data_IF_948733659380
#
_entry.id   IF_948733659380
#
_cell.length_a   1.000
_cell.length_b   1.000
_cell.length_c   1.000
_cell.angle_alpha   90.00
_cell.angle_beta   90.00
_cell.angle_gamma   90.00
#
_symmetry.space_group_name_H-M   'P 1'
#
loop_
_entity.id
_entity.type
_entity.pdbx_description
1 polymer ?
#
# COMPACT_ATOMS: atom_id res chain seq x y z
N UNK A 1 16.94 3.43 -11.38
CA UNK A 1 17.86 3.05 -10.60
C UNK A 1 17.35 1.15 -10.48
N UNK A 2 18.26 0.76 -11.32
CA UNK A 2 18.20 -1.17 -11.70
C UNK A 2 18.98 -1.75 -10.32
N UNK A 3 19.54 -1.54 -9.61
CA UNK A 3 20.71 -1.89 -8.69
C UNK A 3 19.99 -2.21 -7.64
N UNK A 4 18.68 -1.54 -7.14
CA UNK A 4 17.67 -2.38 -6.13
C UNK A 4 17.01 -3.53 -6.47
N UNK A 5 17.27 -4.02 -7.72
CA UNK A 5 16.30 -5.44 -8.21
C UNK A 5 17.88 -6.72 -8.41
N UNK A 6 19.07 -6.26 -8.04
CA UNK A 6 19.77 -7.18 -8.15
C UNK A 6 20.20 -8.58 -7.65
N UNK A 7 19.55 -8.28 -6.46
CA UNK A 7 19.83 -9.83 -5.54
C UNK A 7 18.43 -10.87 -5.99
N UNK A 8 17.49 -10.39 -6.99
CA UNK A 8 16.06 -11.10 -7.67
C UNK A 8 15.72 -12.15 -7.06
N UNK A 9 15.44 -11.76 -5.71
CA UNK A 9 14.47 -12.10 -4.72
C UNK A 9 13.20 -10.97 -3.99
N UNK A 10 12.24 -11.50 -3.10
CA UNK A 10 11.22 -10.93 -2.51
C UNK A 10 11.51 -9.73 -2.21
N UNK A 11 12.71 -9.45 -1.41
CA UNK A 11 12.81 -8.17 -0.64
C UNK A 11 13.49 -7.38 -1.21
N UNK A 12 13.99 -7.91 -2.39
CA UNK A 12 14.30 -6.86 -3.31
C UNK A 12 13.47 -5.89 -4.11
N UNK A 13 12.67 -6.64 -4.84
CA UNK A 13 10.71 -6.00 -4.95
C UNK A 13 10.25 -5.50 -3.69
N UNK A 14 10.41 -5.49 -2.88
CA UNK A 14 9.73 -4.70 -1.69
C UNK A 14 10.48 -3.48 -1.40
N UNK A 15 11.72 -3.69 -1.47
CA UNK A 15 12.98 -2.88 -1.33
C UNK A 15 12.55 -1.43 -2.33
N UNK A 16 12.74 -2.38 -3.48
CA UNK A 16 12.18 -1.04 -4.66
C UNK A 16 10.63 -0.45 -4.74
N UNK A 17 9.30 -1.19 -4.45
CA UNK A 17 8.42 -0.37 -4.09
C UNK A 17 8.39 0.38 -3.30
N UNK A 18 9.10 0.11 -1.83
CA UNK A 18 9.49 1.17 -1.06
C UNK A 18 10.22 2.60 -1.41
N UNK A 19 11.05 1.98 -2.20
CA UNK A 19 11.96 3.49 -2.80
C UNK A 19 11.30 4.25 -3.60
N UNK A 20 10.51 3.51 -4.47
CA UNK A 20 9.55 4.46 -5.01
C UNK A 20 8.19 5.46 -4.77
N UNK A 21 7.58 5.13 -3.07
CA UNK A 21 6.74 4.82 -2.69
C UNK A 21 7.07 5.99 -1.91
N UNK A 22 6.35 7.47 -1.66
CA UNK A 22 6.05 8.75 -0.79
C UNK A 22 5.77 8.00 0.54
N UNK A 23 5.10 7.24 0.62
CA UNK A 23 5.02 6.61 2.16
C UNK A 23 4.36 4.96 1.91
N UNK A 24 4.57 4.29 3.52
CA UNK A 24 4.27 3.02 3.50
C UNK A 24 3.32 2.57 4.44
N UNK A 25 3.04 1.51 4.53
CA UNK A 25 2.07 0.44 5.34
C UNK A 25 2.64 -0.66 5.53
N UNK A 26 2.57 -0.77 6.80
CA UNK A 26 3.40 -2.13 7.33
C UNK A 26 2.15 -3.03 7.83
N UNK A 27 1.38 -3.92 6.73
CA UNK A 27 0.35 -4.55 7.10
C UNK A 27 0.47 -6.02 7.58
N UNK A 28 1.54 -6.09 8.07
CA UNK A 28 1.59 -7.77 8.23
C UNK A 28 2.91 -7.83 9.52
N UNK A 29 2.52 -8.99 10.59
CA UNK A 29 3.36 -9.40 11.62
C UNK A 29 4.92 -10.11 11.03
N UNK A 30 4.58 -10.51 10.03
CA UNK A 30 5.72 -11.51 9.45
C UNK A 30 6.56 -10.99 8.06
N UNK A 31 6.61 -9.29 8.78
CA UNK A 31 7.65 -8.23 7.79
C UNK A 31 9.21 -8.87 7.62
N UNK A 32 9.99 -9.27 6.62
CA UNK A 32 11.31 -9.35 6.63
C UNK A 32 12.25 -8.36 7.31
N UNK A 33 12.94 -8.90 8.34
CA UNK A 33 13.83 -8.10 9.32
C UNK A 33 14.39 -7.17 8.39
N UNK A 34 15.25 -7.49 6.71
CA UNK A 34 15.85 -6.82 6.20
C UNK A 34 14.72 -5.51 5.44
N UNK A 35 13.61 -5.68 5.29
CA UNK A 35 12.63 -4.85 4.97
C UNK A 35 12.35 -3.70 5.48
N UNK A 36 11.96 -4.46 6.63
CA UNK A 36 12.01 -3.23 7.95
C UNK A 36 13.03 -2.38 8.00
N UNK A 37 14.28 -2.94 7.92
CA UNK A 37 15.14 -2.23 8.48
C UNK A 37 15.89 -1.24 7.03
N UNK A 38 15.12 -1.20 5.80
CA UNK A 38 14.64 -0.88 4.85
C UNK A 38 14.25 0.60 4.84
N UNK A 39 12.79 0.15 5.51
CA UNK A 39 11.58 0.92 5.47
C UNK A 39 12.69 2.21 6.58
N UNK A 40 12.91 2.20 7.63
CA UNK A 40 13.58 2.44 8.52
C UNK A 40 14.44 3.78 8.13
N UNK A 41 15.40 3.13 7.06
CA UNK A 41 16.28 3.88 6.72
C UNK A 41 15.96 4.78 5.12
N UNK A 42 15.31 4.09 3.97
CA UNK A 42 14.27 4.77 3.64
C UNK A 42 14.14 6.35 3.80
N UNK A 43 13.69 6.77 5.53
CA UNK A 43 12.82 7.98 5.89
C UNK A 43 11.15 8.30 5.40
N UNK A 44 10.90 7.37 4.77
CA UNK A 44 9.32 7.77 4.35
C UNK A 44 8.41 7.57 5.39
N UNK A 45 7.29 8.53 5.41
CA UNK A 45 5.72 8.21 6.14
C UNK A 45 5.39 6.76 6.08
N UNK A 46 5.68 6.12 6.86
CA UNK A 46 5.02 5.26 7.79
C UNK A 46 3.71 5.62 8.27
N UNK A 47 2.40 4.60 7.30
CA UNK A 47 0.71 4.65 7.98
C UNK A 47 0.84 3.81 8.79
N UNK A 48 0.06 3.85 10.15
CA UNK A 48 -0.89 2.92 10.41
C UNK A 48 -1.56 2.19 10.03
N UNK A 49 -1.43 0.67 9.83
CA UNK A 49 -2.42 0.27 9.06
C UNK A 49 -4.00 -0.12 10.12
N UNK A 50 -4.22 0.31 11.03
CA UNK A 50 -6.04 0.14 11.50
C UNK A 50 -6.14 1.46 10.81
N UNK A 51 -5.50 2.32 10.25
CA UNK A 51 -5.95 4.23 10.04
C UNK A 51 -6.10 4.22 8.06
N UNK A 52 -5.46 2.71 7.78
CA UNK A 52 -5.71 2.48 6.43
C UNK A 52 -6.24 1.65 6.07
N UNK A 53 -7.02 0.83 7.25
CA UNK A 53 -8.16 -0.22 6.96
C UNK A 53 -9.00 0.13 6.58
N UNK A 54 -9.45 0.99 5.96
CA UNK A 54 -11.01 1.21 5.78
C UNK A 54 -12.10 0.43 4.54
N UNK A 55 -12.39 -0.64 5.55
CA UNK A 55 -13.36 -1.58 4.98
C UNK A 55 -14.46 -1.64 4.50
N UNK A 56 -14.83 -0.55 5.06
CA UNK A 56 -16.58 0.04 6.04
C UNK A 56 -17.06 0.27 4.50
N UNK A 57 -16.20 1.03 3.80
CA UNK A 57 -17.28 2.15 2.42
C UNK A 57 -16.85 1.77 1.03
N UNK A 58 -16.73 0.19 0.86
CA UNK A 58 -16.63 -0.07 -0.76
C UNK A 58 -17.92 -0.83 -1.06
N UNK A 59 -18.81 -1.09 -0.13
CA UNK A 59 -20.05 -1.57 0.00
C UNK A 59 -21.23 -0.39 -0.76
N UNK A 60 -20.79 0.31 0.38
CA UNK A 60 -21.64 2.37 0.31
C UNK A 60 -21.51 2.68 -0.83
N UNK A 61 -19.93 2.93 -0.96
CA UNK A 61 -19.64 3.33 -2.46
C UNK A 61 -20.20 2.81 -3.50
N UNK A 62 -20.45 1.63 -4.61
CA UNK A 62 -20.67 0.81 -5.01
C UNK A 62 -22.31 0.93 -5.10
N UNK A 63 -23.24 1.26 -3.94
CA UNK A 63 -24.36 1.18 -4.23
C UNK A 63 -24.47 2.97 -3.81
N UNK A 64 -23.78 3.79 -3.83
CA UNK A 64 -24.04 5.25 -4.34
C UNK A 64 -23.72 5.64 -5.99
N UNK A 65 -22.91 4.55 -6.55
CA UNK A 65 -22.15 5.07 -7.57
C UNK A 65 -23.85 4.29 -8.32
N UNK A 66 -24.11 3.09 -7.67
CA UNK A 66 -25.72 2.32 -8.75
C UNK A 66 -26.68 3.29 -8.85
N UNK A 67 -26.52 3.61 -7.83
CA UNK A 67 -27.86 4.68 -7.55
C UNK A 67 -27.91 6.27 -7.78
N UNK A 68 -26.65 6.59 -8.13
CA UNK A 68 -26.36 8.00 -9.17
C UNK A 68 -26.50 7.34 -10.52
N UNK A 69 -25.95 6.49 -11.29
CA UNK A 69 -25.83 5.82 -12.33
C UNK A 69 -27.53 5.79 -12.97
N UNK A 70 -28.56 5.35 -11.58
CA UNK A 70 -29.69 5.44 -12.29
C UNK A 70 -30.60 6.27 -12.17
N UNK A 71 -30.11 7.42 -11.60
CA UNK A 71 -30.54 8.84 -11.41
C UNK A 71 -30.42 9.38 -12.76
N UNK A 72 -29.53 8.94 -13.50
CA UNK A 72 -29.19 9.92 -14.48
C UNK A 72 -29.50 9.21 -15.95
N UNK A 73 -30.13 8.42 -15.65
CA UNK A 73 -30.98 7.71 -17.01
C UNK A 73 -32.92 7.88 -16.84
N UNK A 74 -33.08 7.94 -15.45
CA UNK A 74 -34.70 8.27 -15.73
C UNK A 74 -34.89 9.70 -15.98
#
# INVERSE_FOLDING_TARGET
DLALFNERDSNALYNGAIHFSDAVVLASADISKEVLNYVKNANKQVLGYDSTSDFENYYNLYEEIASEDLVSLA
#
